data_IF_241638837774
#
_entry.id   IF_241638837774
#
_cell.length_a   1.000
_cell.length_b   1.000
_cell.length_c   1.000
_cell.angle_alpha   90.00
_cell.angle_beta   90.00
_cell.angle_gamma   90.00
#
_symmetry.space_group_name_H-M   'P 1'
#
loop_
_entity.id
_entity.type
_entity.pdbx_description
1 polymer ?
#
# COMPACT_ATOMS: atom_id res chain seq x y z
N UNK A 1 -5.31 -8.09 15.06
CA UNK A 1 -5.34 -8.33 16.04
C UNK A 1 -4.58 -7.29 16.88
N UNK A 2 -4.87 -6.57 17.70
CA UNK A 2 -4.07 -5.39 18.52
C UNK A 2 -4.13 -6.59 20.11
N UNK A 3 -5.01 -5.41 21.02
CA UNK A 3 -5.30 -6.04 22.80
C UNK A 3 -5.73 -7.68 22.70
N UNK A 4 -6.55 -7.63 21.34
CA UNK A 4 -7.05 -9.14 21.05
C UNK A 4 -8.64 -9.05 21.96
N UNK A 5 -9.36 -7.89 21.80
CA UNK A 5 -10.70 -7.88 22.23
C UNK A 5 -11.44 -8.74 21.65
N UNK A 6 -11.78 -8.16 20.05
CA UNK A 6 -12.65 -8.34 19.22
C UNK A 6 -12.19 -9.77 18.34
N UNK A 7 -10.99 -10.22 19.08
CA UNK A 7 -10.21 -11.45 18.06
C UNK A 7 -10.85 -12.37 19.00
N UNK A 8 -10.99 -12.31 20.47
CA UNK A 8 -11.22 -13.16 21.33
C UNK A 8 -12.92 -13.57 21.27
N UNK A 9 -13.31 -12.42 21.03
CA UNK A 9 -14.78 -12.10 21.02
C UNK A 9 -15.68 -12.70 20.01
N UNK A 10 -14.76 -12.40 18.68
CA UNK A 10 -15.38 -13.38 17.20
C UNK A 10 -15.21 -15.06 17.09
N UNK A 11 -13.99 -15.09 17.94
CA UNK A 11 -13.35 -16.25 17.77
C UNK A 11 -14.12 -17.32 19.03
N UNK A 12 -14.30 -16.90 20.24
CA UNK A 12 -15.44 -17.47 20.83
C UNK A 12 -17.03 -17.93 20.27
N UNK A 13 -17.63 -16.70 19.99
CA UNK A 13 -18.71 -17.17 19.11
C UNK A 13 -18.62 -17.53 18.06
N UNK A 14 -17.83 -17.88 17.10
CA UNK A 14 -17.85 -18.31 16.30
C UNK A 14 -17.46 -20.06 16.19
N UNK A 15 -17.16 -20.31 17.48
CA UNK A 15 -16.38 -21.71 17.44
C UNK A 15 -17.61 -22.41 18.33
N UNK A 16 -18.63 -21.70 19.42
CA UNK A 16 -19.85 -21.94 20.20
C UNK A 16 -21.03 -22.70 19.13
N UNK A 17 -21.41 -21.44 17.94
CA UNK A 17 -21.83 -21.66 17.05
C UNK A 17 -21.57 -22.80 15.99
N UNK A 18 -20.37 -22.81 15.63
CA UNK A 18 -19.84 -23.78 14.77
C UNK A 18 -18.52 -24.47 14.52
N UNK A 19 -18.14 -25.39 15.85
CA UNK A 19 -16.74 -25.42 15.78
C UNK A 19 -16.00 -26.02 14.45
N UNK A 20 -16.51 -26.21 13.84
CA UNK A 20 -15.60 -26.16 12.46
C UNK A 20 -15.05 -25.30 11.57
N UNK A 21 -15.90 -23.72 12.10
CA UNK A 21 -15.27 -22.63 11.04
C UNK A 21 -13.54 -22.94 11.69
N UNK A 22 -12.88 -22.38 10.67
CA UNK A 22 -11.34 -21.63 10.74
C UNK A 22 -11.24 -20.21 11.18
N UNK A 23 -10.77 -19.84 12.28
CA UNK A 23 -10.55 -18.85 12.92
C UNK A 23 -8.76 -18.31 12.25
N UNK A 24 -8.79 -17.43 11.89
CA UNK A 24 -7.38 -17.04 11.47
C UNK A 24 -7.47 -15.93 12.05
N UNK A 25 -6.20 -15.23 12.67
CA UNK A 25 -6.12 -14.17 13.33
C UNK A 25 -4.97 -13.40 12.50
N UNK A 26 -4.98 -12.08 12.45
CA UNK A 26 -3.80 -10.95 11.27
C UNK A 26 -3.56 -10.00 12.27
N UNK A 27 -1.96 -10.43 12.36
CA UNK A 27 -1.29 -8.67 12.99
C UNK A 27 -0.19 -8.05 11.95
N UNK A 28 -0.08 -6.63 11.85
CA UNK A 28 1.21 -6.32 10.88
C UNK A 28 2.07 -7.05 11.48
N UNK A 29 3.04 -7.07 10.69
CA UNK A 29 4.70 -8.20 10.93
C UNK A 29 5.40 -7.29 11.50
N UNK A 30 5.17 -6.02 11.96
CA UNK A 30 6.14 -4.88 12.72
C UNK A 30 5.29 -4.78 14.56
N UNK A 31 4.21 -5.57 14.11
CA UNK A 31 3.35 -5.67 15.51
C UNK A 31 2.75 -6.72 15.98
N UNK A 32 3.73 -7.75 15.63
CA UNK A 32 2.59 -9.31 16.20
C UNK A 32 2.81 -9.59 17.33
N UNK A 33 2.33 -8.58 18.19
CA UNK A 33 2.70 -9.02 19.69
C UNK A 33 1.35 -10.33 20.53
N UNK A 34 0.46 -11.01 19.60
CA UNK A 34 -0.32 -11.96 19.59
C UNK A 34 0.33 -13.10 19.42
N UNK A 35 0.67 -13.01 18.53
CA UNK A 35 1.62 -14.05 17.44
C UNK A 35 3.05 -14.75 18.54
N UNK A 36 4.04 -13.68 18.88
CA UNK A 36 4.80 -13.78 19.80
C UNK A 36 4.23 -14.47 21.14
N UNK A 37 2.83 -13.97 21.70
CA UNK A 37 2.45 -14.76 23.03
C UNK A 37 2.02 -15.94 22.70
N UNK A 38 1.62 -16.20 21.72
CA UNK A 38 0.79 -17.42 21.14
C UNK A 38 2.19 -18.63 20.86
N UNK A 39 3.47 -18.22 20.49
CA UNK A 39 4.52 -19.19 20.33
C UNK A 39 5.37 -19.33 20.95
N UNK A 40 5.11 -18.26 22.22
CA UNK A 40 5.54 -18.09 23.72
C UNK A 40 5.09 -19.06 24.72
N UNK A 41 3.66 -19.14 24.22
CA UNK A 41 2.77 -20.29 25.56
C UNK A 41 2.47 -19.04 26.63
N UNK A 42 2.60 -17.53 26.50
CA UNK A 42 2.05 -16.99 27.35
C UNK A 42 2.22 -15.38 27.21
N UNK A 43 1.21 -14.03 27.98
CA UNK A 43 1.84 -13.07 26.97
C UNK A 43 2.93 -12.45 27.10
N UNK A 44 3.71 -11.78 25.78
CA UNK A 44 4.80 -11.57 25.84
C UNK A 44 4.42 -10.10 25.59
N UNK A 45 5.57 -9.16 25.79
CA UNK A 45 5.53 -7.45 26.03
C UNK A 45 6.80 -7.61 24.74
N UNK A 46 6.87 -7.22 23.36
CA UNK A 46 7.29 -6.42 22.39
C UNK A 46 8.18 -5.22 23.08
N UNK A 47 9.96 -5.32 22.57
CA UNK A 47 10.24 -4.09 22.91
C UNK A 47 10.16 -2.47 21.91
N UNK A 48 9.30 -2.90 20.61
CA UNK A 48 8.95 -1.90 20.39
C UNK A 48 7.87 -2.10 18.91
N UNK A 49 6.66 -1.10 18.62
CA UNK A 49 6.04 -1.52 17.22
C UNK A 49 5.94 -0.52 16.45
N UNK A 50 5.48 -0.69 14.98
CA UNK A 50 5.97 0.59 14.29
C UNK A 50 4.78 -0.40 13.07
N UNK A 51 3.50 0.09 12.63
CA UNK A 51 2.67 -0.01 11.38
C UNK A 51 1.82 1.06 11.39
N UNK A 52 1.33 1.29 9.86
CA UNK A 52 0.56 2.20 9.92
C UNK A 52 -1.22 2.06 10.59
N UNK A 53 -1.11 0.86 10.89
CA UNK A 53 -2.46 0.37 11.45
C UNK A 53 -2.45 0.53 12.92
N UNK A 54 -2.63 1.49 13.20
CA UNK A 54 -2.29 2.58 14.65
C UNK A 54 -3.36 1.84 15.65
N UNK A 55 -4.59 1.38 14.95
CA UNK A 55 -5.67 1.03 16.29
C UNK A 55 -5.36 -0.42 16.10
N UNK A 56 -4.00 -1.54 15.94
CA UNK A 56 -3.37 -2.04 16.49
C UNK A 56 -1.96 -2.24 16.90
N UNK A 57 -1.23 -0.95 16.79
CA UNK A 57 -0.14 -1.13 17.08
C UNK A 57 0.27 -1.62 18.69
N UNK A 58 -0.06 -2.57 19.32
CA UNK A 58 -0.16 -2.89 20.57
C UNK A 58 0.68 -3.95 20.94
N UNK A 59 1.43 -3.66 21.92
CA UNK A 59 3.04 -3.80 22.50
C UNK A 59 2.51 -5.16 22.78
N UNK A 60 1.51 -4.98 23.99
CA UNK A 60 1.59 -6.29 24.74
C UNK A 60 -0.47 -6.81 24.79
N UNK A 61 -0.43 -7.84 23.89
CA UNK A 61 -1.74 -8.30 24.68
C UNK A 61 -2.66 -8.76 25.99
N UNK A 62 -3.62 -8.49 25.50
CA UNK A 62 -4.64 -8.57 27.30
C UNK A 62 -4.36 -10.01 27.69
N UNK A 63 -3.84 -9.66 28.86
CA UNK A 63 -3.71 -11.08 29.63
C UNK A 63 -5.52 -11.78 30.06
N UNK A 64 -6.67 -10.97 30.07
CA UNK A 64 -7.63 -11.75 30.32
C UNK A 64 -8.25 -12.27 28.72
N UNK A 65 -8.07 -11.62 28.03
CA UNK A 65 -7.97 -12.36 26.16
C UNK A 65 -7.13 -13.35 25.75
N UNK A 66 -6.05 -13.61 26.41
CA UNK A 66 -5.21 -14.26 25.55
C UNK A 66 -5.27 -15.78 25.37
N UNK A 67 -5.79 -16.07 27.11
CA UNK A 67 -6.60 -17.60 26.76
C UNK A 67 -7.40 -18.22 25.67
N UNK A 68 -8.83 -17.35 25.63
CA UNK A 68 -9.36 -17.38 24.54
C UNK A 68 -8.76 -17.29 23.34
N UNK A 69 -7.83 -16.29 22.74
CA UNK A 69 -7.41 -16.59 21.26
C UNK A 69 -6.61 -17.99 21.28
N UNK A 70 -5.86 -18.24 22.27
CA UNK A 70 -4.88 -19.77 22.24
C UNK A 70 -5.60 -20.34 21.85
N UNK A 71 -6.87 -20.92 22.42
CA UNK A 71 -8.07 -22.15 22.11
C UNK A 71 -8.70 -21.66 21.19
N UNK A 72 -9.00 -20.32 20.68
CA UNK A 72 -9.68 -20.60 19.63
C UNK A 72 -9.21 -20.47 17.79
N UNK A 73 -8.22 -20.22 17.85
CA UNK A 73 -7.55 -19.10 16.76
C UNK A 73 -7.30 -20.39 15.85
N UNK A 74 -7.28 -20.96 14.88
CA UNK A 74 -6.39 -22.12 14.22
C UNK A 74 -4.92 -21.37 13.06
N UNK A 75 -4.74 -20.31 13.39
CA UNK A 75 -3.37 -19.95 13.07
C UNK A 75 -3.91 -18.13 13.18
N UNK A 76 -2.69 -18.07 13.14
CA UNK A 76 -2.11 -16.45 13.05
C UNK A 76 -0.98 -15.95 11.69
N UNK A 77 -1.57 -15.03 10.80
CA UNK A 77 -0.63 -14.56 9.79
C UNK A 77 -0.30 -12.97 10.70
N UNK A 78 0.54 -12.44 9.39
CA UNK A 78 1.23 -11.55 9.44
C UNK A 78 1.39 -11.12 8.21
N UNK A 79 1.05 -9.55 8.22
CA UNK A 79 0.60 -8.72 6.89
C UNK A 79 2.14 -7.42 7.19
N UNK A 80 2.41 -6.79 5.62
CA UNK A 80 3.01 -5.84 5.73
C UNK A 80 2.25 -4.57 5.25
N UNK A 81 3.20 -3.40 5.36
CA UNK A 81 2.16 -2.44 5.79
C UNK A 81 1.91 -1.95 3.96
N UNK A 82 2.80 -1.87 3.40
CA UNK A 82 2.45 -1.95 1.67
C UNK A 82 1.49 -3.07 1.48
N UNK A 83 1.24 -4.25 2.07
CA UNK A 83 -0.10 -4.93 1.36
C UNK A 83 -1.66 -4.06 2.26
N UNK A 84 -1.59 -3.16 3.32
CA UNK A 84 -2.71 -2.74 3.68
C UNK A 84 -2.95 -1.11 2.54
N UNK A 85 -1.82 -0.61 2.38
CA UNK A 85 -1.98 0.18 1.05
C UNK A 85 -2.90 -0.79 0.06
N UNK A 86 -2.00 -1.72 -0.64
CA UNK A 86 -3.40 -2.02 -1.61
C UNK A 86 -4.19 -2.90 -1.48
N UNK A 87 -4.96 -3.16 -0.51
CA UNK A 87 -5.88 -3.51 0.60
C UNK A 87 -6.71 -2.40 0.72
N UNK A 88 -6.08 -0.94 0.86
CA UNK A 88 -7.14 -0.22 0.67
C UNK A 88 -7.42 0.57 -0.31
N UNK A 89 -6.52 0.73 -1.33
CA UNK A 89 -7.68 0.87 -2.84
C UNK A 89 -8.64 0.21 -3.43
N UNK A 90 -8.12 -1.27 -3.07
CA UNK A 90 -9.16 -2.20 -3.38
C UNK A 90 -10.71 -1.73 -2.87
N UNK A 91 -10.39 -2.06 -1.57
CA UNK A 91 -11.82 -1.84 -0.76
C UNK A 91 -12.38 -0.34 -1.55
N UNK A 92 -11.47 0.78 -1.89
CA UNK A 92 -12.34 2.50 -2.01
C UNK A 92 -12.66 1.81 -3.38
N UNK A 93 -11.89 1.47 -4.18
CA UNK A 93 -12.35 1.20 -5.85
C UNK A 93 -13.52 0.33 -6.19
N UNK A 94 -13.30 -0.93 -5.50
CA UNK A 94 -14.10 -1.95 -5.80
C UNK A 94 -15.53 -1.99 -5.01
N UNK A 95 -15.62 -1.47 -3.68
CA UNK A 95 -16.54 -1.95 -2.87
C UNK A 95 -17.46 -0.28 -2.52
N UNK A 96 -16.62 0.85 -2.70
CA UNK A 96 -16.62 2.44 -2.49
C UNK A 96 -16.80 2.37 -0.92
N UNK A 97 -16.13 1.93 0.22
CA UNK A 97 -16.04 1.91 1.44
C UNK A 97 -14.74 2.33 1.75
N UNK A 98 -14.86 3.09 3.14
CA UNK A 98 -13.52 3.48 3.53
C UNK A 98 -13.50 3.07 4.93
N UNK A 99 -12.32 2.17 4.97
CA UNK A 99 -12.07 1.31 6.57
C UNK A 99 -10.66 1.49 6.60
N UNK A 100 -10.86 2.02 7.87
CA UNK A 100 -9.35 1.95 8.91
C UNK A 100 -8.27 0.75 8.41
N UNK A 101 -7.02 1.50 8.77
CA UNK A 101 -5.77 -0.06 8.80
C UNK A 101 -5.97 -0.98 8.90
N UNK A 102 -6.32 -0.90 10.39
CA UNK A 102 -6.09 -1.87 11.25
C UNK A 102 -7.38 -2.59 10.90
N UNK A 103 -8.48 -2.41 9.97
CA UNK A 103 -9.94 -2.81 9.71
C UNK A 103 -9.37 -3.79 8.42
N UNK A 104 -8.57 -3.33 7.59
CA UNK A 104 -7.88 -3.79 6.17
C UNK A 104 -7.19 -4.89 6.80
N UNK A 105 -6.46 -5.06 7.40
CA UNK A 105 -5.49 -6.24 7.56
C UNK A 105 -6.18 -7.81 7.41
N UNK A 106 -7.82 -7.78 8.04
CA UNK A 106 -8.01 -9.07 7.01
C UNK A 106 -8.54 -9.41 6.17
N UNK A 107 -8.34 -8.03 5.17
CA UNK A 107 -8.83 -8.25 3.30
C UNK A 107 -7.14 -8.44 2.85
N UNK A 108 -5.93 -7.36 3.37
CA UNK A 108 -4.75 -8.18 2.89
C UNK A 108 -4.38 -8.89 2.84
N UNK A 109 -4.62 -9.89 4.22
CA UNK A 109 -4.34 -11.39 4.62
C UNK A 109 -5.24 -12.33 3.28
N UNK A 110 -6.29 -12.07 2.68
CA UNK A 110 -7.01 -13.30 1.87
C UNK A 110 -5.34 -13.53 0.67
N UNK A 111 -4.67 -12.49 0.46
CA UNK A 111 -3.50 -13.07 -0.59
C UNK A 111 -2.55 -14.19 0.19
N UNK A 112 -2.89 -14.46 1.57
CA UNK A 112 -2.03 -14.87 2.33
C UNK A 112 -2.78 -16.44 2.15
N UNK A 113 -3.67 -16.35 1.94
CA UNK A 113 -4.64 -17.79 2.27
C UNK A 113 -5.05 -18.53 0.74
N UNK A 114 -4.96 -19.55 0.98
CA UNK A 114 -5.88 -20.45 -0.25
C UNK A 114 -7.31 -20.51 -0.02
N UNK A 115 -8.58 -19.57 -0.58
CA UNK A 115 -9.80 -19.05 -0.45
C UNK A 115 -10.83 -20.09 -1.62
N UNK A 116 -10.00 -21.02 -2.38
CA UNK A 116 -10.51 -21.26 -3.43
C UNK A 116 -11.60 -22.51 -2.89
N UNK A 117 -12.65 -22.16 -3.30
CA UNK A 117 -14.21 -23.19 -2.98
C UNK A 117 -14.45 -22.97 -1.66
N UNK A 118 -13.83 -21.87 -0.97
CA UNK A 118 -14.22 -21.54 0.54
C UNK A 118 -15.26 -20.62 0.85
N UNK A 119 -15.79 -20.62 1.49
CA UNK A 119 -16.68 -19.48 2.24
C UNK A 119 -15.75 -18.61 2.96
N UNK A 120 -15.06 -17.47 2.79
CA UNK A 120 -14.65 -16.82 3.62
C UNK A 120 -15.05 -15.47 4.10
N UNK A 121 -15.04 -14.96 5.32
CA UNK A 121 -15.50 -13.83 5.68
C UNK A 121 -14.48 -13.30 6.12
N UNK A 122 -13.81 -11.67 6.01
CA UNK A 122 -13.07 -10.56 6.58
C UNK A 122 -13.83 -9.65 7.04
N UNK A 123 -13.62 -9.65 8.40
CA UNK A 123 -14.12 -8.60 9.63
C UNK A 123 -13.66 -6.99 9.14
N UNK A 124 -14.32 -6.28 8.71
CA UNK A 124 -13.65 -4.67 7.89
C UNK A 124 -14.09 -4.00 9.58
N UNK A 125 -13.56 -4.07 10.30
CA UNK A 125 -13.54 -3.70 11.95
C UNK A 125 -12.70 -1.99 11.92
N UNK A 126 -14.18 -1.19 11.90
CA UNK A 126 -13.32 0.35 12.06
C UNK A 126 -13.22 1.19 10.67
N UNK A 127 -13.62 2.46 11.25
CA UNK A 127 -13.62 3.79 9.89
C UNK A 127 -13.38 4.77 10.58
N UNK A 128 -12.51 4.99 11.19
CA UNK A 128 -11.72 6.04 11.62
C UNK A 128 -10.81 6.38 10.99
N UNK A 129 -10.64 6.51 9.67
CA UNK A 129 -9.61 7.37 8.88
C UNK A 129 -9.88 8.48 8.41
N UNK A 130 -8.43 9.66 9.04
CA UNK A 130 -8.22 10.77 8.67
C UNK A 130 -8.41 11.04 7.18
N UNK A 131 -8.92 12.07 6.93
CA UNK A 131 -8.80 12.78 5.02
C UNK A 131 -7.20 12.87 4.44
N UNK A 132 -6.23 13.28 5.44
CA UNK A 132 -4.73 13.59 5.17
C UNK A 132 -4.18 12.36 4.84
N UNK A 133 -4.20 11.23 6.25
CA UNK A 133 -4.02 10.00 6.15
C UNK A 133 -4.42 9.11 4.80
N UNK A 134 -6.04 9.12 4.65
CA UNK A 134 -6.61 8.68 3.38
C UNK A 134 -6.14 9.41 1.95
N UNK A 135 -5.58 10.51 2.02
CA UNK A 135 -4.81 10.90 0.73
C UNK A 135 -3.62 10.41 0.32
N UNK A 136 -3.08 10.22 1.38
CA UNK A 136 -1.47 9.81 1.43
C UNK A 136 -1.52 8.43 1.08
N UNK A 137 -2.49 7.76 1.52
CA UNK A 137 -2.82 6.15 1.22
C UNK A 137 -2.91 5.43 -0.39
N UNK A 138 -3.91 6.66 -0.64
CA UNK A 138 -4.10 6.86 -2.26
C UNK A 138 -2.77 6.70 -3.06
N UNK A 139 -2.43 8.52 -2.57
CA UNK A 139 -0.86 8.67 -3.37
C UNK A 139 -0.16 7.22 -3.61
N UNK A 140 0.37 6.74 -2.49
CA UNK A 140 1.19 5.83 -2.52
C UNK A 140 0.57 4.56 -2.96
N UNK A 141 -0.38 4.18 -2.78
CA UNK A 141 -0.83 3.40 -4.02
C UNK A 141 -1.15 3.26 -5.07
N UNK A 142 -1.20 4.36 -5.57
CA UNK A 142 -1.11 4.87 -6.80
C UNK A 142 0.35 4.57 -7.69
N UNK A 143 1.25 5.29 -6.71
CA UNK A 143 2.41 5.06 -7.31
C UNK A 143 2.79 3.44 -7.13
N UNK A 144 2.60 3.02 -5.93
CA UNK A 144 3.16 1.20 -6.17
C UNK A 144 2.25 0.54 -7.29
N UNK A 145 1.31 1.07 -7.42
CA UNK A 145 0.41 0.52 -8.74
C UNK A 145 0.88 0.78 -10.08
N UNK A 146 1.77 1.77 -10.28
CA UNK A 146 2.46 2.37 -11.50
C UNK A 146 1.53 3.24 -12.23
N UNK A 147 0.36 3.61 -11.66
CA UNK A 147 -0.46 4.09 -11.80
C UNK A 147 -0.27 6.31 -11.76
N UNK A 148 0.72 6.39 -11.24
CA UNK A 148 1.29 7.43 -11.06
C UNK A 148 2.65 7.32 -10.88
N UNK A 149 3.38 7.91 -11.81
CA UNK A 149 4.95 7.72 -11.96
C UNK A 149 5.90 9.13 -12.43
N UNK A 150 6.97 9.18 -12.17
CA UNK A 150 8.26 10.09 -12.24
C UNK A 150 9.42 9.73 -13.02
N UNK A 151 9.68 10.23 -14.30
CA UNK A 151 10.95 9.95 -14.65
C UNK A 151 11.49 11.01 -15.16
N UNK A 152 12.52 11.02 -15.15
CA UNK A 152 13.67 11.76 -15.94
C UNK A 152 14.13 11.63 -16.98
N UNK A 153 14.45 12.89 -17.79
CA UNK A 153 15.19 13.01 -18.79
C UNK A 153 16.06 14.41 -19.03
N UNK A 154 17.35 13.59 -19.80
CA UNK A 154 17.98 14.94 -19.99
C UNK A 154 17.67 15.50 -21.85
N UNK A 155 17.46 16.74 -21.67
CA UNK A 155 17.30 17.09 -23.04
C UNK A 155 17.93 17.93 -23.56
N UNK A 156 18.47 18.10 -25.08
CA UNK A 156 19.27 19.37 -25.37
C UNK A 156 18.31 20.11 -25.21
N UNK A 157 19.16 21.52 -25.08
CA UNK A 157 18.79 23.15 -24.82
C UNK A 157 18.08 23.79 -26.02
N UNK A 158 16.95 23.19 -26.68
CA UNK A 158 16.84 23.63 -27.72
C UNK A 158 15.04 23.90 -28.24
N UNK A 159 14.37 24.87 -28.60
CA UNK A 159 13.08 25.23 -28.88
C UNK A 159 12.17 23.42 -29.51
N UNK A 160 11.25 23.65 -28.71
CA UNK A 160 10.72 22.33 -29.11
C UNK A 160 11.13 21.01 -28.70
N UNK A 161 12.16 20.64 -27.78
CA UNK A 161 12.51 18.99 -27.12
C UNK A 161 11.32 18.85 -26.15
N UNK A 162 10.85 20.00 -25.63
CA UNK A 162 9.29 19.79 -24.41
C UNK A 162 7.91 19.20 -24.96
N UNK A 163 8.11 20.00 -26.56
CA UNK A 163 6.68 19.20 -27.42
C UNK A 163 7.06 17.80 -27.68
N UNK A 164 8.11 17.75 -28.48
CA UNK A 164 8.61 16.37 -28.52
C UNK A 164 7.99 15.31 -27.75
N UNK A 165 8.49 14.88 -26.14
CA UNK A 165 8.10 14.55 -25.16
C UNK A 165 7.35 14.36 -24.39
N UNK A 166 6.12 15.97 -25.25
CA UNK A 166 4.33 16.00 -24.57
C UNK A 166 4.08 15.30 -25.46
N UNK A 167 4.28 14.75 -26.92
CA UNK A 167 3.97 13.83 -27.53
C UNK A 167 4.13 13.15 -28.07
N UNK A 168 5.15 12.36 -27.63
CA UNK A 168 5.38 11.22 -27.19
C UNK A 168 4.59 10.45 -26.04
N UNK A 169 4.82 10.90 -24.65
CA UNK A 169 3.98 10.67 -23.91
C UNK A 169 2.22 10.81 -24.32
N UNK A 170 1.77 11.72 -24.97
CA UNK A 170 0.24 11.77 -25.32
C UNK A 170 -0.31 10.65 -26.46
N UNK A 171 0.83 10.29 -27.38
CA UNK A 171 0.73 9.11 -28.30
C UNK A 171 0.83 7.69 -27.85
N UNK A 172 1.02 7.59 -25.91
CA UNK A 172 1.13 6.68 -25.66
C UNK A 172 -0.29 6.73 -24.76
N UNK A 173 -0.88 7.78 -24.42
CA UNK A 173 -2.53 8.48 -23.66
C UNK A 173 -2.21 8.17 -22.43
N UNK A 174 -0.44 8.59 -21.98
CA UNK A 174 -0.20 9.23 -20.71
C UNK A 174 -0.49 10.23 -20.54
N UNK A 175 -1.27 10.31 -19.48
CA UNK A 175 -1.55 12.41 -19.18
C UNK A 175 -0.16 12.69 -18.23
N UNK A 176 -0.20 13.80 -18.93
CA UNK A 176 0.93 14.28 -17.87
C UNK A 176 0.60 15.59 -16.73
N UNK A 177 1.18 14.82 -15.71
CA UNK A 177 0.61 15.45 -14.28
C UNK A 177 1.51 17.24 -13.97
N UNK A 178 2.27 16.61 -14.19
CA UNK A 178 3.21 17.75 -13.84
C UNK A 178 4.53 17.48 -14.62
N UNK A 179 5.46 18.97 -14.88
CA UNK A 179 6.48 19.44 -14.98
C UNK A 179 7.51 19.88 -14.30
N UNK A 180 8.69 19.52 -14.33
CA UNK A 180 9.77 20.22 -13.42
C UNK A 180 10.58 20.57 -14.66
N UNK A 181 10.80 21.52 -15.34
CA UNK A 181 11.43 22.29 -16.42
C UNK A 181 12.81 23.06 -15.71
N UNK A 182 13.93 22.92 -15.21
CA UNK A 182 14.71 23.56 -14.32
C UNK A 182 16.60 23.97 -15.49
N UNK A 183 16.03 25.25 -16.19
CA UNK A 183 17.04 25.52 -17.02
C UNK A 183 18.37 25.86 -16.58
N UNK A 184 18.69 26.34 -14.88
CA UNK A 184 19.58 27.14 -14.17
C UNK A 184 20.60 26.47 -13.10
N UNK A 185 20.12 24.63 -13.25
CA UNK A 185 21.01 23.91 -12.70
C UNK A 185 22.11 23.88 -13.50
N UNK A 186 22.45 23.83 -13.88
CA UNK A 186 23.64 23.72 -14.95
C UNK A 186 23.92 24.69 -15.45
N UNK A 187 25.60 25.63 -14.84
CA UNK A 187 26.40 26.55 -15.40
C UNK A 187 27.00 26.49 -17.22
N UNK A 188 26.82 24.58 -17.19
CA UNK A 188 27.53 24.39 -18.93
C UNK A 188 26.37 23.96 -19.82
N UNK A 189 25.58 25.01 -20.34
CA UNK A 189 24.65 24.76 -21.22
C UNK A 189 24.87 23.61 -22.47
N UNK A 190 25.93 23.00 -22.34
CA UNK A 190 26.12 21.84 -23.10
C UNK A 190 25.79 20.53 -22.57
N UNK A 191 25.51 20.46 -21.41
CA UNK A 191 25.33 19.22 -20.57
C UNK A 191 23.70 19.08 -21.36
N UNK A 192 23.22 19.53 -21.57
CA UNK A 192 21.52 19.72 -21.54
C UNK A 192 20.57 20.05 -20.52
N UNK A 193 19.50 20.29 -20.10
CA UNK A 193 18.48 20.46 -19.27
C UNK A 193 17.62 19.31 -18.61
N UNK A 194 17.75 19.12 -17.59
CA UNK A 194 16.50 17.97 -16.43
C UNK A 194 15.11 18.44 -17.05
N UNK A 195 14.64 17.18 -17.74
CA UNK A 195 12.91 17.66 -17.40
C UNK A 195 12.65 16.26 -16.58
N UNK A 196 11.97 16.86 -15.89
CA UNK A 196 11.18 15.55 -14.91
C UNK A 196 9.73 15.63 -15.34
N UNK A 197 9.20 15.08 -15.55
CA UNK A 197 7.92 14.51 -16.08
C UNK A 197 7.15 13.46 -14.76
N UNK A 198 6.02 13.86 -14.18
CA UNK A 198 4.71 13.40 -13.47
C UNK A 198 3.59 13.05 -14.50
N UNK A 199 3.44 11.57 -14.38
CA UNK A 199 2.21 11.13 -15.41
C UNK A 199 1.37 10.24 -14.54
N UNK A 200 0.21 9.95 -15.31
CA UNK A 200 -0.78 9.24 -15.22
C UNK A 200 -0.97 8.17 -16.12
N UNK A 201 -0.47 6.67 -15.79
CA UNK A 201 -0.79 5.73 -16.05
C UNK A 201 -1.96 4.67 -16.17
N UNK A 202 -2.08 3.48 -16.39
CA UNK A 202 -2.80 2.56 -16.29
C UNK A 202 -2.41 1.11 -15.26
N UNK A 203 -1.10 1.40 -15.16
CA UNK A 203 -0.56 0.69 -14.14
C UNK A 203 1.03 0.46 -15.12
N UNK A 204 1.73 -1.16 -14.61
CA UNK A 204 2.82 -1.00 -15.09
C UNK A 204 3.41 -1.55 -16.17
N UNK A 205 2.45 -2.15 -17.43
CA UNK A 205 2.68 -2.34 -18.60
C UNK A 205 2.40 -0.94 -19.35
N UNK A 206 1.62 0.15 -19.04
CA UNK A 206 1.69 1.24 -19.11
C UNK A 206 2.45 1.81 -19.18
N UNK A 207 3.08 2.35 -17.47
CA UNK A 207 4.48 3.04 -17.58
C UNK A 207 5.44 2.63 -18.19
N UNK A 208 5.86 1.26 -18.60
CA UNK A 208 6.97 0.90 -19.72
C UNK A 208 7.10 1.05 -20.83
N UNK A 209 5.70 0.69 -21.78
CA UNK A 209 5.25 1.38 -22.64
C UNK A 209 5.48 2.61 -23.21
N UNK A 210 5.39 3.22 -22.22
CA UNK A 210 5.49 4.95 -22.44
C UNK A 210 7.53 5.42 -22.25
N UNK A 211 7.69 4.66 -21.36
CA UNK A 211 9.49 4.20 -20.76
C UNK A 211 10.01 4.11 -22.41
N UNK A 212 9.50 2.95 -23.12
CA UNK A 212 9.66 2.25 -24.33
C UNK A 212 9.48 3.22 -25.57
N UNK A 213 9.23 4.17 -25.17
CA UNK A 213 8.50 5.07 -26.56
C UNK A 213 9.41 6.16 -26.47
N UNK A 214 10.02 6.64 -25.28
CA UNK A 214 10.89 7.12 -24.98
C UNK A 214 12.51 7.53 -25.59
N UNK A 215 12.52 5.73 -25.17
CA UNK A 215 14.00 5.27 -25.82
C UNK A 215 13.75 4.79 -27.05
N UNK A 216 12.56 4.13 -27.88
CA UNK A 216 12.79 4.22 -29.26
C UNK A 216 12.60 5.79 -29.69
N UNK A 217 12.71 6.91 -29.14
CA UNK A 217 12.80 7.86 -29.96
C UNK A 217 13.98 8.51 -29.49
N UNK A 218 15.57 7.92 -28.98
CA UNK A 218 16.04 8.64 -28.50
C UNK A 218 16.49 9.38 -27.42
N UNK A 219 15.48 9.39 -26.36
CA UNK A 219 15.82 9.51 -24.98
C UNK A 219 15.81 8.68 -23.81
N UNK A 220 16.36 8.87 -23.07
CA UNK A 220 17.25 8.38 -22.06
C UNK A 220 16.51 8.75 -20.53
N UNK A 221 15.15 8.26 -21.09
CA UNK A 221 14.18 8.24 -20.03
C UNK A 221 14.70 7.41 -18.38
N UNK A 222 14.60 7.77 -16.77
CA UNK A 222 14.86 6.69 -16.15
C UNK A 222 13.89 7.54 -15.05
N UNK A 223 13.11 6.08 -14.20
CA UNK A 223 12.60 6.51 -13.49
C UNK A 223 13.60 6.80 -12.14
N UNK A 224 12.57 8.11 -11.53
CA UNK A 224 12.86 8.46 -10.17
C UNK A 224 11.57 8.36 -9.15
N UNK A 225 11.62 8.86 -8.37
CA UNK A 225 11.30 8.84 -7.00
C UNK A 225 10.15 9.71 -7.28
N UNK A 226 8.85 9.38 -7.15
CA UNK A 226 7.87 10.51 -7.79
C UNK A 226 7.84 11.20 -6.36
N UNK A 227 7.62 12.37 -6.23
CA UNK A 227 7.42 13.13 -5.33
C UNK A 227 6.03 13.32 -4.73
N UNK A 228 5.33 13.84 -3.81
CA UNK A 228 3.89 14.39 -3.79
C UNK A 228 3.48 15.17 -4.88
N UNK A 229 2.25 14.77 -5.79
CA UNK A 229 2.06 15.42 -6.65
C UNK A 229 1.49 16.37 -5.88
N UNK A 230 1.06 16.70 -4.77
CA UNK A 230 0.01 17.74 -4.41
C UNK A 230 1.21 18.20 -2.90
N UNK A 231 1.27 19.80 -3.22
CA UNK A 231 2.23 20.22 -2.57
C UNK A 231 1.05 20.20 -0.82
N UNK A 232 2.13 20.07 0.35
CA UNK A 232 0.83 20.18 1.79
C UNK A 232 0.63 21.51 1.65
#
# INVERSE_FOLDING_TARGET
>A
IGGGGLCAGVSTLAKLLNPNVKVIGVEPTLAASMKASLEAGHVVTLPSVSTIADGVAVKTPGDLVFPYIQQNLDGIITIDDSELVDAFLDIMEKHKMVVENAGLLTVAALHHLDCRDQNVVSVLSGGNMDVITMSSLVQHGLINRGRIFTFSVQLPDRPGELLRVAEIVAKQNGNIIKLDHNQFVNINRQSGVELKVTLEAFGHEHKQAILDAMHQAGYEAHVVLTKEVYPS
#
